data_IF_589650597593
#
_entry.id   IF_589650597593
#
_cell.length_a   1.000
_cell.length_b   1.000
_cell.length_c   1.000
_cell.angle_alpha   90.00
_cell.angle_beta   90.00
_cell.angle_gamma   90.00
#
_symmetry.space_group_name_H-M   'P 1'
#
loop_
_entity.id
_entity.type
_entity.pdbx_description
1 polymer ?
#
# COMPACT_ATOMS: atom_id res chain seq x y z
N UNK A 1 3.68 -41.40 76.17
CA UNK A 1 4.58 -41.52 75.01
C UNK A 1 3.55 -41.59 73.95
N UNK A 2 2.59 -40.06 73.70
CA UNK A 2 1.88 -40.17 72.50
C UNK A 2 2.50 -39.74 71.52
N UNK A 3 2.75 -40.65 70.49
CA UNK A 3 3.38 -40.10 69.08
C UNK A 3 2.37 -39.20 68.68
N UNK A 4 2.86 -38.00 68.33
CA UNK A 4 2.02 -37.36 67.40
C UNK A 4 1.89 -37.46 65.93
N UNK A 5 0.84 -38.19 65.32
CA UNK A 5 0.99 -38.37 64.07
C UNK A 5 1.00 -37.03 62.90
N UNK A 6 2.20 -36.31 62.44
CA UNK A 6 2.29 -35.57 61.35
C UNK A 6 1.48 -35.82 60.79
N UNK A 7 0.18 -34.43 60.61
CA UNK A 7 -0.87 -34.21 59.61
C UNK A 7 0.30 -34.38 58.38
N UNK A 8 0.66 -34.92 57.24
CA UNK A 8 0.92 -34.62 55.96
C UNK A 8 0.12 -33.81 55.62
N UNK A 9 0.20 -32.30 55.38
CA UNK A 9 -0.13 -31.39 54.51
C UNK A 9 -0.12 -32.05 53.08
N UNK A 10 -1.22 -32.96 52.51
CA UNK A 10 -0.98 -32.45 50.70
C UNK A 10 -0.06 -31.56 50.17
N UNK A 11 0.79 -31.92 49.47
CA UNK A 11 1.36 -30.60 48.41
C UNK A 11 0.41 -30.02 47.55
N UNK A 12 0.12 -28.10 48.13
CA UNK A 12 -0.73 -27.55 47.97
C UNK A 12 -0.57 -26.64 46.35
N UNK A 13 -0.81 -27.37 45.04
CA UNK A 13 -0.76 -26.56 44.22
C UNK A 13 -0.99 -25.11 43.95
N UNK A 14 0.03 -24.12 44.21
CA UNK A 14 -0.61 -22.95 44.30
C UNK A 14 -1.39 -22.65 43.25
N UNK A 15 -2.37 -21.42 43.41
CA UNK A 15 -3.37 -21.03 42.48
C UNK A 15 -2.30 -20.73 40.76
N UNK A 16 -2.69 -20.32 39.20
CA UNK A 16 -2.08 -20.31 38.57
C UNK A 16 -1.94 -18.73 38.67
N UNK A 17 -0.72 -17.97 38.52
CA UNK A 17 -0.21 -16.89 38.43
C UNK A 17 -0.35 -16.44 36.51
N UNK A 18 -0.16 -15.69 36.11
CA UNK A 18 0.32 -15.41 34.34
C UNK A 18 1.28 -16.04 34.41
N UNK A 19 1.45 -16.54 33.02
CA UNK A 19 2.86 -17.44 32.81
C UNK A 19 4.12 -16.55 32.75
N UNK A 20 4.01 -15.46 32.47
CA UNK A 20 4.93 -13.93 32.33
C UNK A 20 5.75 -13.77 33.75
N UNK A 21 4.71 -14.32 34.98
CA UNK A 21 5.03 -14.14 36.18
C UNK A 21 6.43 -15.03 36.49
N UNK A 22 7.27 -14.51 37.21
CA UNK A 22 8.92 -14.81 37.36
C UNK A 22 8.46 -16.19 39.02
N UNK A 23 7.64 -16.27 39.59
CA UNK A 23 6.63 -17.29 40.07
C UNK A 23 5.78 -18.31 39.39
N UNK A 24 5.90 -18.39 38.16
CA UNK A 24 4.71 -19.38 37.51
C UNK A 24 5.31 -20.53 37.31
N UNK A 25 5.05 -21.39 38.34
CA UNK A 25 5.39 -22.79 38.31
C UNK A 25 5.29 -23.43 37.34
N UNK A 26 4.44 -23.02 36.57
CA UNK A 26 3.43 -24.21 35.08
C UNK A 26 4.85 -23.42 34.10
N UNK A 27 4.72 -22.98 33.93
CA UNK A 27 5.21 -21.77 32.31
C UNK A 27 7.04 -21.45 32.95
N UNK A 28 8.06 -22.05 33.63
CA UNK A 28 9.22 -21.27 34.24
C UNK A 28 9.91 -21.05 33.17
N UNK A 29 10.08 -21.33 32.31
CA UNK A 29 10.50 -20.87 31.10
C UNK A 29 10.06 -19.36 30.25
N UNK A 30 8.37 -19.28 30.46
CA UNK A 30 8.27 -18.11 29.77
C UNK A 30 8.64 -16.70 30.54
N UNK A 31 9.14 -15.67 29.85
CA UNK A 31 9.50 -14.82 30.48
C UNK A 31 8.22 -12.96 30.11
N UNK A 32 7.82 -13.17 29.20
CA UNK A 32 6.54 -12.54 28.35
C UNK A 32 5.79 -13.03 27.71
N UNK A 33 4.61 -12.82 28.26
CA UNK A 33 3.50 -12.83 27.29
C UNK A 33 2.35 -12.22 27.18
N UNK A 34 1.88 -11.33 26.03
CA UNK A 34 1.27 -10.45 25.74
C UNK A 34 0.12 -10.81 24.33
N UNK A 35 -0.88 -10.17 24.41
CA UNK A 35 -1.87 -10.07 23.23
C UNK A 35 -1.77 -8.36 22.59
N UNK A 36 -0.49 -8.64 21.33
CA UNK A 36 -0.20 -7.29 20.89
C UNK A 36 -1.79 -7.17 19.73
N UNK A 37 -2.59 -8.38 19.54
CA UNK A 37 -3.81 -7.65 18.52
C UNK A 37 -5.10 -8.50 19.16
N UNK A 38 -6.18 -8.80 18.87
CA UNK A 38 -7.07 -9.48 19.49
C UNK A 38 -6.45 -11.19 19.15
N UNK A 39 -7.08 -11.69 19.74
CA UNK A 39 -6.19 -13.08 19.31
C UNK A 39 -4.84 -13.61 18.95
N UNK A 40 -4.26 -12.70 18.94
CA UNK A 40 -2.50 -12.85 18.06
C UNK A 40 -2.02 -12.42 19.73
N UNK A 41 -1.29 -13.92 20.25
CA UNK A 41 -0.37 -13.69 21.43
C UNK A 41 1.28 -14.11 20.90
N UNK A 42 1.95 -12.86 21.37
CA UNK A 42 3.27 -13.47 21.48
C UNK A 42 3.92 -13.87 22.95
N UNK A 43 4.51 -14.43 22.81
CA UNK A 43 5.48 -15.38 24.20
C UNK A 43 6.86 -15.19 23.78
N UNK A 44 7.63 -14.87 24.89
CA UNK A 44 9.30 -14.64 25.06
C UNK A 44 9.60 -15.58 25.56
N UNK A 45 10.55 -17.16 25.21
CA UNK A 45 10.50 -18.04 26.29
C UNK A 45 12.28 -18.02 26.53
N UNK A 46 12.58 -18.18 27.71
CA UNK A 46 14.15 -18.47 27.52
C UNK A 46 14.56 -20.09 27.25
N UNK A 47 15.54 -20.01 26.20
CA UNK A 47 16.02 -21.18 26.01
C UNK A 47 17.18 -21.26 27.10
N UNK A 48 18.60 -22.35 26.56
CA UNK A 48 19.64 -22.48 26.76
C UNK A 48 20.60 -21.60 26.69
N UNK A 49 20.53 -20.96 25.39
CA UNK A 49 21.77 -20.01 25.10
C UNK A 49 21.00 -19.04 24.67
N UNK A 50 19.29 -18.42 24.78
CA UNK A 50 18.95 -17.44 24.51
C UNK A 50 17.63 -17.33 24.73
N UNK A 51 17.13 -16.59 23.35
CA UNK A 51 15.02 -16.34 24.04
C UNK A 51 14.88 -17.07 22.66
N UNK A 52 13.75 -17.52 22.93
CA UNK A 52 12.62 -18.22 21.57
C UNK A 52 11.31 -16.87 21.85
N UNK A 53 10.86 -16.53 20.31
CA UNK A 53 9.91 -15.44 20.55
C UNK A 53 8.41 -16.58 19.33
N UNK A 54 7.76 -16.76 19.82
CA UNK A 54 6.96 -16.96 19.50
C UNK A 54 5.73 -16.73 19.61
N UNK A 55 4.60 -16.87 17.98
CA UNK A 55 3.33 -16.01 17.63
C UNK A 55 2.38 -17.38 17.87
N UNK A 56 1.35 -17.11 18.25
CA UNK A 56 -0.08 -17.40 18.37
C UNK A 56 -1.30 -16.75 17.96
N UNK A 57 -1.06 -17.09 16.21
CA UNK A 57 -2.19 -16.46 15.68
C UNK A 57 -3.32 -17.01 15.95
N UNK A 58 -5.10 -16.26 15.88
CA UNK A 58 -6.09 -17.04 16.03
C UNK A 58 -6.35 -18.13 15.33
N UNK A 59 -6.63 -19.16 16.23
CA UNK A 59 -6.97 -20.81 15.60
C UNK A 59 -8.48 -20.51 14.85
N UNK A 60 -8.14 -20.86 13.29
CA UNK A 60 -9.16 -21.18 12.77
C UNK A 60 -9.84 -22.89 12.69
N UNK A 61 -11.22 -22.86 12.63
CA UNK A 61 -11.73 -24.27 12.73
C UNK A 61 -11.60 -24.39 11.08
N UNK A 62 -12.05 -25.95 11.31
CA UNK A 62 -11.77 -26.01 9.63
C UNK A 62 -12.78 -25.55 8.58
N UNK A 63 -13.89 -25.56 8.66
CA UNK A 63 -14.95 -24.44 8.03
C UNK A 63 -14.28 -22.95 8.05
N UNK A 64 -13.76 -22.43 8.81
CA UNK A 64 -13.62 -20.88 9.02
C UNK A 64 -12.13 -21.55 8.18
N UNK A 65 -11.06 -21.98 7.74
CA UNK A 65 -10.10 -22.16 6.66
C UNK A 65 -10.69 -22.15 5.66
N UNK A 66 -11.16 -23.31 5.59
CA UNK A 66 -12.32 -23.27 3.91
C UNK A 66 -12.97 -21.97 3.84
N UNK A 67 -13.74 -21.08 4.41
CA UNK A 67 -14.66 -19.71 4.73
C UNK A 67 -13.23 -18.91 3.75
N UNK A 68 -12.18 -18.70 4.62
CA UNK A 68 -11.06 -18.10 4.41
C UNK A 68 -10.04 -17.81 2.89
N UNK A 69 -10.12 -19.52 2.58
CA UNK A 69 -9.59 -19.95 1.36
C UNK A 69 -10.59 -20.13 0.35
N UNK A 70 -11.85 -19.31 0.04
CA UNK A 70 -12.46 -18.69 -0.51
C UNK A 70 -12.55 -17.42 -0.51
N UNK A 71 -12.49 -16.58 0.23
CA UNK A 71 -11.86 -15.19 0.34
C UNK A 71 -10.73 -14.84 -0.67
N UNK A 72 -9.60 -15.38 0.05
CA UNK A 72 -8.22 -15.15 -0.62
C UNK A 72 -8.59 -15.88 -2.40
N UNK A 73 -8.95 -17.09 -2.61
CA UNK A 73 -9.32 -17.29 -4.12
C UNK A 73 -10.28 -16.36 -4.85
N UNK A 74 -11.03 -15.94 -4.17
CA UNK A 74 -11.66 -14.41 -5.19
C UNK A 74 -10.85 -13.83 -5.50
N UNK A 75 -9.84 -12.57 -4.29
CA UNK A 75 -9.29 -12.11 -4.12
C UNK A 75 -7.76 -12.03 -4.62
N UNK A 76 -7.35 -13.09 -5.39
CA UNK A 76 -6.33 -13.78 -6.33
C UNK A 76 -6.08 -12.55 -7.13
N UNK A 77 -6.94 -12.25 -7.87
CA UNK A 77 -7.04 -11.43 -9.25
C UNK A 77 -7.10 -9.90 -9.07
N UNK A 78 -6.85 -9.26 -7.73
CA UNK A 78 -7.18 -7.99 -6.65
C UNK A 78 -5.72 -7.06 -6.67
N UNK A 79 -5.29 -6.38 -7.32
CA UNK A 79 -4.40 -5.25 -6.88
C UNK A 79 -4.95 -4.78 -5.58
N UNK A 80 -4.32 -5.22 -4.15
CA UNK A 80 -4.71 -5.03 -2.90
C UNK A 80 -3.18 -3.79 -2.57
N UNK A 81 -2.79 -2.99 -2.42
CA UNK A 81 -1.87 -2.46 -1.85
C UNK A 81 -1.53 -2.13 -0.62
N UNK A 82 -0.55 -3.22 -0.43
CA UNK A 82 0.22 -3.95 0.87
C UNK A 82 0.76 -2.52 1.58
N UNK A 83 1.07 -2.11 2.99
CA UNK A 83 1.63 -0.97 3.81
C UNK A 83 3.30 -1.56 3.07
N UNK A 84 3.80 -0.07 3.30
CA UNK A 84 5.49 -0.46 3.21
C UNK A 84 6.14 -0.17 4.43
N UNK A 85 5.19 0.24 5.81
CA UNK A 85 6.17 -0.02 6.94
C UNK A 85 5.05 -0.72 7.68
N UNK A 86 6.09 -0.92 9.17
CA UNK A 86 5.27 -1.54 10.37
C UNK A 86 4.11 -0.61 10.81
N UNK A 87 4.10 0.49 10.98
CA UNK A 87 3.11 1.61 11.44
C UNK A 87 2.15 1.56 10.42
N UNK A 88 2.25 1.51 8.60
CA UNK A 88 1.10 1.02 7.70
C UNK A 88 0.18 -0.28 8.10
N UNK A 89 0.78 -1.62 8.45
CA UNK A 89 0.66 -2.56 9.04
C UNK A 89 -0.38 -2.33 9.62
N UNK A 90 -0.03 -1.93 11.08
CA UNK A 90 -0.63 -1.55 12.24
C UNK A 90 -1.81 -0.80 11.95
N UNK A 91 -2.31 0.17 11.20
CA UNK A 91 -3.17 0.49 10.63
C UNK A 91 -4.08 0.00 10.30
N UNK A 92 -3.56 -0.57 8.84
CA UNK A 92 -4.41 -1.68 7.83
C UNK A 92 -5.19 -2.51 9.06
N UNK A 93 -4.53 -3.31 9.91
CA UNK A 93 -5.32 -3.89 10.88
C UNK A 93 -6.00 -3.72 11.53
N UNK A 94 -5.97 -2.82 12.47
CA UNK A 94 -6.58 -1.25 13.14
C UNK A 94 -8.09 -1.35 12.47
N UNK A 95 -8.17 -0.88 11.34
CA UNK A 95 -8.69 -0.19 10.28
C UNK A 95 -9.79 -1.24 9.87
N UNK A 96 -9.49 -2.56 9.72
CA UNK A 96 -9.53 -3.64 8.85
C UNK A 96 -9.83 -3.24 7.35
N UNK A 97 -10.75 -4.24 6.52
CA UNK A 97 -11.05 -3.89 5.17
C UNK A 97 -11.96 -2.62 4.81
N UNK A 98 -11.87 -2.23 3.85
CA UNK A 98 -12.84 -0.76 3.47
C UNK A 98 -13.92 -1.44 3.18
N UNK A 99 -14.83 -0.14 3.21
CA UNK A 99 -16.82 -0.77 2.94
C UNK A 99 -16.58 -1.63 1.25
N UNK A 100 -16.00 -1.58 0.22
CA UNK A 100 -15.89 -2.07 -0.80
C UNK A 100 -15.24 -3.62 -0.65
N UNK A 101 -14.26 -3.99 -0.22
CA UNK A 101 -13.77 -5.27 0.47
C UNK A 101 -14.73 -5.74 1.14
N UNK A 102 -15.26 -5.36 2.42
CA UNK A 102 -16.08 -5.42 3.22
C UNK A 102 -17.66 -6.14 3.01
N UNK A 103 -18.03 -5.55 1.81
CA UNK A 103 -19.15 -5.85 1.25
C UNK A 103 -18.77 -7.15 0.65
N UNK A 104 -18.26 -7.66 -0.44
CA UNK A 104 -17.72 -8.71 -0.84
C UNK A 104 -17.63 -9.82 -0.22
N UNK A 105 -16.79 -9.71 1.00
CA UNK A 105 -16.71 -10.55 2.01
C UNK A 105 -18.20 -10.86 3.01
N UNK A 106 -18.84 -9.97 2.82
CA UNK A 106 -19.86 -10.84 3.31
C UNK A 106 -20.84 -11.43 2.96
N UNK A 107 -20.67 -10.97 1.41
CA UNK A 107 -21.46 -12.19 0.09
C UNK A 107 -20.92 -13.08 0.21
N UNK A 108 -19.30 -13.99 0.67
CA UNK A 108 -18.76 -14.77 0.62
C UNK A 108 -18.95 -15.57 1.50
N UNK A 109 -19.01 -15.26 2.75
CA UNK A 109 -19.09 -15.91 3.87
C UNK A 109 -20.29 -15.78 4.82
N UNK A 110 -20.82 -16.87 5.61
CA UNK A 110 -22.07 -16.85 5.91
C UNK A 110 -21.14 -16.81 7.72
N UNK A 111 -21.03 -16.05 8.52
CA UNK A 111 -20.02 -16.59 9.92
C UNK A 111 -20.99 -16.08 10.56
N UNK A 112 -20.52 -16.44 12.28
CA UNK A 112 -20.76 -16.00 13.81
C UNK A 112 -19.48 -14.81 13.53
N UNK A 113 -19.92 -13.56 14.56
CA UNK A 113 -19.40 -12.23 14.75
C UNK A 113 -17.56 -12.94 15.31
N UNK A 114 -17.81 -14.23 16.33
CA UNK A 114 -16.48 -14.77 16.05
C UNK A 114 -15.20 -15.23 15.55
N UNK A 115 -16.26 -16.38 14.35
CA UNK A 115 -15.94 -16.46 13.56
C UNK A 115 -15.38 -15.74 12.50
N UNK A 116 -15.78 -14.46 12.18
CA UNK A 116 -15.68 -13.88 11.44
C UNK A 116 -14.39 -12.45 11.41
N UNK A 117 -14.47 -12.53 12.81
CA UNK A 117 -12.95 -11.99 13.61
C UNK A 117 -11.65 -12.30 12.83
N UNK A 118 -12.04 -13.81 13.53
CA UNK A 118 -10.73 -14.88 13.05
C UNK A 118 -10.50 -14.74 11.46
N UNK A 119 -11.38 -15.00 10.79
CA UNK A 119 -11.46 -15.24 8.89
C UNK A 119 -10.93 -14.12 8.86
N UNK A 120 -11.55 -12.58 9.20
CA UNK A 120 -10.99 -11.18 9.08
C UNK A 120 -9.34 -10.90 9.14
N UNK A 121 -9.13 -11.51 10.67
CA UNK A 121 -7.46 -11.37 10.61
C UNK A 121 -6.76 -11.69 9.75
N UNK A 122 -6.88 -13.43 9.36
CA UNK A 122 -6.44 -14.28 8.64
C UNK A 122 -6.31 -13.40 7.21
N UNK A 123 -7.42 -12.96 6.27
CA UNK A 123 -7.49 -12.36 5.33
C UNK A 123 -6.87 -10.95 4.90
N UNK A 124 -6.58 -10.52 5.83
CA UNK A 124 -5.91 -8.91 6.48
C UNK A 124 -4.73 -9.27 6.40
N UNK A 125 -4.24 -10.07 7.26
CA UNK A 125 -2.90 -10.34 6.93
C UNK A 125 -2.10 -10.94 5.98
N UNK A 126 -2.88 -12.41 5.20
CA UNK A 126 -2.69 -12.77 3.80
C UNK A 126 -2.67 -11.58 2.67
N UNK A 127 -3.82 -10.77 2.61
CA UNK A 127 -4.27 -10.44 1.42
C UNK A 127 -3.59 -8.58 1.54
N UNK A 128 -3.55 -8.16 2.25
CA UNK A 128 -3.31 -6.81 2.33
C UNK A 128 -2.28 -6.56 3.42
N UNK A 129 -1.57 -7.21 3.98
CA UNK A 129 -0.64 -6.76 5.32
C UNK A 129 0.78 -7.78 4.68
N UNK A 130 1.84 -8.37 6.02
CA UNK A 130 2.64 -8.82 5.89
C UNK A 130 2.42 -10.15 5.73
N UNK A 131 1.62 -11.03 6.02
CA UNK A 131 1.40 -12.93 5.94
C UNK A 131 2.22 -13.24 7.28
N UNK A 132 2.52 -13.78 6.93
CA UNK A 132 3.46 -14.65 8.41
C UNK A 132 4.19 -13.11 9.14
N UNK A 133 4.92 -11.95 8.86
CA UNK A 133 5.27 -11.13 9.63
C UNK A 133 4.33 -10.16 10.05
N UNK A 134 3.02 -10.17 9.76
CA UNK A 134 2.05 -9.21 10.36
C UNK A 134 2.12 -9.32 11.91
N UNK A 135 1.71 -10.73 12.44
CA UNK A 135 1.85 -10.76 13.78
C UNK A 135 3.00 -9.81 14.46
N UNK A 136 4.67 -10.12 13.89
CA UNK A 136 5.74 -8.96 14.20
C UNK A 136 5.60 -8.02 14.12
N UNK A 137 4.90 -7.47 12.89
CA UNK A 137 4.54 -5.58 12.95
C UNK A 137 3.24 -5.65 13.80
N UNK A 138 2.44 -6.13 14.00
CA UNK A 138 1.89 -5.67 15.45
C UNK A 138 2.53 -5.55 16.96
N UNK A 139 3.55 -6.17 17.07
CA UNK A 139 4.50 -5.80 18.55
C UNK A 139 5.41 -5.14 18.23
N UNK A 140 5.00 -3.31 18.73
CA UNK A 140 6.06 -2.08 19.22
C UNK A 140 6.99 -2.14 19.68
N UNK A 141 6.63 -3.42 20.75
CA UNK A 141 8.48 -3.60 21.24
C UNK A 141 9.31 -4.36 20.32
N UNK A 142 9.42 -4.99 19.27
CA UNK A 142 10.69 -5.07 18.64
C UNK A 142 10.96 -4.23 17.95
N UNK A 143 11.99 -3.86 18.43
CA UNK A 143 13.37 -2.54 17.83
C UNK A 143 13.79 -2.96 16.57
N UNK A 144 14.41 -3.92 16.64
CA UNK A 144 15.12 -4.27 15.31
C UNK A 144 14.94 -5.96 15.00
N UNK A 145 15.45 -6.38 13.71
CA UNK A 145 15.21 -7.80 13.41
C UNK A 145 16.15 -7.98 12.74
N UNK A 146 17.10 -8.61 13.13
CA UNK A 146 18.18 -9.37 12.17
C UNK A 146 18.17 -10.59 10.95
N UNK A 147 18.57 -10.56 9.78
CA UNK A 147 18.46 -12.29 9.51
C UNK A 147 19.68 -12.89 9.77
N UNK A 148 19.42 -14.25 9.90
CA UNK A 148 20.74 -15.00 9.98
C UNK A 148 20.53 -15.99 8.99
N UNK A 149 21.56 -16.88 8.79
CA UNK A 149 21.76 -18.12 8.04
C UNK A 149 20.85 -19.40 8.34
N UNK A 150 19.89 -19.16 9.61
CA UNK A 150 18.64 -19.91 9.89
C UNK A 150 17.55 -19.58 10.16
N UNK A 151 17.61 -18.53 10.12
CA UNK A 151 16.13 -17.92 9.78
C UNK A 151 16.46 -15.89 10.67
N UNK A 152 14.88 -15.51 11.09
CA UNK A 152 14.61 -13.95 11.21
C UNK A 152 15.32 -14.16 12.67
N UNK A 153 15.74 -13.02 13.51
CA UNK A 153 15.61 -12.70 14.77
C UNK A 153 15.72 -11.42 15.06
N UNK A 154 14.52 -11.50 16.07
CA UNK A 154 14.10 -10.03 16.79
C UNK A 154 14.15 -9.48 17.61
N UNK A 155 14.80 -8.49 18.47
CA UNK A 155 15.36 -7.93 19.31
C UNK A 155 14.18 -6.65 19.80
N UNK A 156 13.53 -7.40 21.12
CA UNK A 156 12.77 -6.67 22.17
C UNK A 156 12.96 -5.84 23.12
N UNK A 157 12.31 -4.83 23.59
CA UNK A 157 13.46 -3.50 24.25
C UNK A 157 13.98 -4.47 25.75
N UNK A 158 13.02 -5.87 25.85
CA UNK A 158 13.72 -6.50 27.51
C UNK A 158 14.82 -7.61 27.14
N UNK A 159 14.62 -7.96 25.57
CA UNK A 159 15.12 -9.64 25.38
C UNK A 159 15.89 -9.75 23.92
N UNK A 160 17.11 -10.06 23.85
CA UNK A 160 17.91 -9.89 22.45
C UNK A 160 19.16 -10.48 22.73
N UNK A 161 19.16 -11.40 21.93
CA UNK A 161 18.73 -12.04 20.43
C UNK A 161 17.33 -12.84 20.70
N UNK A 162 16.41 -12.95 20.48
CA UNK A 162 15.05 -13.54 20.03
C UNK A 162 14.89 -14.62 19.15
N UNK A 163 15.14 -15.64 19.07
CA UNK A 163 15.13 -16.74 17.62
C UNK A 163 13.24 -17.31 17.40
N UNK A 164 12.85 -16.59 16.14
CA UNK A 164 11.94 -17.18 15.54
C UNK A 164 11.61 -18.25 14.60
N UNK A 165 10.15 -18.63 14.39
CA UNK A 165 9.84 -19.83 13.31
C UNK A 165 9.71 -19.24 12.26
N UNK A 166 10.01 -17.76 11.85
CA UNK A 166 10.46 -17.56 10.51
C UNK A 166 11.71 -18.05 9.74
N UNK A 167 11.50 -18.42 8.49
CA UNK A 167 12.87 -18.93 7.37
C UNK A 167 13.67 -17.65 7.24
N UNK A 168 14.65 -18.13 6.33
CA UNK A 168 15.82 -16.88 6.37
C UNK A 168 15.28 -15.78 5.82
N UNK A 169 14.47 -15.76 4.67
CA UNK A 169 14.03 -15.13 4.03
C UNK A 169 12.29 -14.61 3.82
N UNK A 170 11.63 -14.30 4.78
CA UNK A 170 10.17 -14.31 4.42
C UNK A 170 10.04 -13.14 3.89
N UNK A 171 8.91 -13.36 2.81
CA UNK A 171 8.11 -12.16 2.06
C UNK A 171 7.57 -10.96 2.85
N UNK A 172 7.92 -9.91 2.76
CA UNK A 172 7.70 -8.19 3.27
C UNK A 172 8.57 -8.22 4.11
N UNK A 173 10.18 -8.83 4.58
CA UNK A 173 10.95 -8.65 5.73
C UNK A 173 11.66 -7.13 5.48
N UNK A 174 11.64 -6.55 4.22
CA UNK A 174 11.97 -5.08 4.21
C UNK A 174 10.96 -4.05 4.41
N UNK A 175 9.54 -4.90 4.42
CA UNK A 175 8.81 -3.64 4.40
C UNK A 175 8.33 -3.66 6.28
N UNK A 176 8.33 -5.35 7.00
CA UNK A 176 8.15 -5.50 8.30
C UNK A 176 9.39 -4.28 9.04
N UNK A 177 10.51 -4.22 8.45
CA UNK A 177 11.30 -3.77 9.03
C UNK A 177 11.90 -1.83 8.57
N UNK A 178 10.99 -1.91 8.26
CA UNK A 178 10.73 -0.51 7.87
C UNK A 178 9.84 0.81 8.61
N UNK A 179 10.43 1.79 8.96
CA UNK A 179 9.99 2.77 9.67
C UNK A 179 8.92 3.77 8.80
N UNK A 180 7.78 4.59 8.84
CA UNK A 180 7.70 5.79 8.31
C UNK A 180 8.67 7.07 8.49
N UNK A 181 8.75 8.03 7.56
CA UNK A 181 9.29 9.20 7.45
C UNK A 181 8.36 10.21 7.94
N UNK A 182 6.99 9.99 6.76
CA UNK A 182 6.38 11.34 6.36
C UNK A 182 5.19 10.46 5.85
N UNK A 183 3.81 11.86 6.39
CA UNK A 183 2.84 10.85 4.80
C UNK A 183 2.25 12.32 4.91
N UNK A 184 1.66 12.34 3.44
CA UNK A 184 0.88 14.00 3.09
C UNK A 184 -0.13 13.18 2.05
N UNK A 185 -0.53 14.09 1.17
CA UNK A 185 -1.78 13.90 0.37
C UNK A 185 -1.34 14.59 -0.68
N UNK A 186 -1.44 13.96 -2.33
CA UNK A 186 -1.63 14.99 -3.92
C UNK A 186 -2.43 14.69 -3.85
N UNK A 187 -3.38 15.63 -4.39
CA UNK A 187 -4.85 16.36 -5.20
C UNK A 187 -4.39 16.01 -6.41
N UNK A 188 -5.40 14.97 -7.08
CA UNK A 188 -5.69 15.02 -8.54
C UNK A 188 -7.12 14.93 -8.99
N UNK A 189 -7.53 15.68 -9.13
CA UNK A 189 -8.88 16.06 -9.86
C UNK A 189 -10.03 15.86 -8.92
N UNK A 190 -10.05 15.78 -7.98
CA UNK A 190 -10.62 15.17 -6.65
C UNK A 190 -10.71 14.86 -5.84
N UNK A 191 -9.70 13.77 -6.16
CA UNK A 191 -8.94 12.89 -5.24
C UNK A 191 -8.08 12.99 -4.60
N UNK A 192 -7.70 12.72 -3.58
CA UNK A 192 -6.42 12.92 -2.25
C UNK A 192 -6.05 11.71 -2.05
N UNK A 193 -4.59 11.63 -3.03
CA UNK A 193 -3.51 10.56 -2.69
C UNK A 193 -2.88 10.64 -2.16
N UNK A 194 -2.75 9.30 -1.05
CA UNK A 194 -1.68 9.35 -0.10
C UNK A 194 -0.43 8.61 -0.52
N UNK A 195 0.71 9.72 0.24
CA UNK A 195 2.14 9.41 -0.53
C UNK A 195 2.54 8.97 0.87
N UNK A 196 3.31 8.12 1.17
CA UNK A 196 4.43 7.54 2.40
C UNK A 196 6.13 7.64 1.84
N UNK A 197 6.67 8.55 3.04
CA UNK A 197 8.15 8.48 2.57
C UNK A 197 8.53 7.62 3.91
N UNK A 198 9.88 6.41 3.48
CA UNK A 198 9.96 5.45 4.52
C UNK A 198 11.28 4.72 4.39
N UNK A 199 11.71 4.57 5.48
CA UNK A 199 13.25 4.39 5.48
C UNK A 199 13.63 3.10 5.40
N UNK A 200 14.03 1.65 5.03
CA UNK A 200 14.06 0.80 4.76
C UNK A 200 15.24 0.37 5.74
N UNK A 201 15.43 -0.78 6.90
CA UNK A 201 16.00 -0.40 7.67
C UNK A 201 16.96 -2.29 8.09
N UNK A 202 16.47 -3.10 6.80
CA UNK A 202 17.41 -4.13 6.09
C UNK A 202 18.32 -3.82 5.03
N UNK A 203 19.49 -4.39 6.10
CA UNK A 203 20.95 -4.18 4.88
C UNK A 203 21.16 -4.99 3.87
N UNK A 204 21.29 -4.82 2.86
CA UNK A 204 22.12 -5.34 1.36
C UNK A 204 21.04 -5.61 0.38
N UNK A 205 19.77 -5.42 0.31
CA UNK A 205 18.48 -5.68 -0.16
C UNK A 205 18.17 -4.53 -1.10
N UNK A 206 19.20 -3.09 -1.05
CA UNK A 206 18.67 -1.98 -1.94
C UNK A 206 19.94 -0.86 -1.57
N UNK A 207 20.25 -0.30 -2.46
CA UNK A 207 21.01 0.49 -1.85
C UNK A 207 20.65 2.19 -1.71
N UNK A 208 19.25 2.17 -2.12
CA UNK A 208 19.05 3.17 -1.34
C UNK A 208 17.56 2.83 0.28
N UNK A 209 18.16 3.89 1.46
CA UNK A 209 17.46 3.39 2.46
C UNK A 209 16.10 4.33 2.61
N UNK A 210 16.39 5.05 2.23
CA UNK A 210 14.87 6.27 1.55
C UNK A 210 14.44 6.06 0.69
N UNK A 211 12.69 5.68 0.74
CA UNK A 211 11.95 5.18 -0.54
C UNK A 211 10.62 6.12 -0.26
N UNK A 212 10.25 6.46 -1.83
CA UNK A 212 8.84 7.29 -1.60
C UNK A 212 7.77 6.30 -2.13
N UNK A 213 6.47 6.16 -1.72
CA UNK A 213 5.46 5.49 -2.22
C UNK A 213 4.38 5.93 -2.68
N UNK A 214 3.66 6.21 -3.35
CA UNK A 214 2.17 6.83 -3.87
C UNK A 214 1.33 5.12 -4.03
N UNK A 215 0.14 5.58 -3.11
CA UNK A 215 -0.57 4.89 -2.06
C UNK A 215 -2.16 5.07 -3.43
N UNK A 216 -2.10 4.39 -4.45
CA UNK A 216 -3.23 4.35 -5.42
C UNK A 216 -4.37 3.44 -4.70
N UNK A 217 -5.84 3.81 -5.22
CA UNK A 217 -7.08 3.33 -4.61
C UNK A 217 -6.79 1.37 -5.17
N UNK A 218 -7.00 0.94 -3.99
CA UNK A 218 -7.44 -0.84 -4.32
C UNK A 218 -7.99 -1.24 -5.65
N UNK A 219 -7.78 -2.33 -6.49
CA UNK A 219 -8.59 -2.63 -7.43
C UNK A 219 -9.26 -3.82 -6.78
N UNK A 220 -10.88 -4.37 -7.04
CA UNK A 220 -11.39 -5.39 -7.28
C UNK A 220 -10.94 -6.34 -8.73
N UNK A 221 -11.32 -7.65 -8.16
CA UNK A 221 -10.69 -9.07 -9.18
C UNK A 221 -11.40 -8.30 -11.09
N UNK A 222 -10.73 -8.05 -11.40
CA UNK A 222 -11.67 -7.83 -12.50
C UNK A 222 -11.24 -6.22 -12.55
N UNK A 223 -11.26 -4.85 -11.98
CA UNK A 223 -11.80 -3.76 -12.38
C UNK A 223 -10.17 -3.21 -13.18
N UNK A 224 -9.46 -4.03 -13.66
CA UNK A 224 -8.24 -3.85 -14.13
C UNK A 224 -8.77 -3.69 -15.84
N UNK A 225 -9.79 -4.37 -16.15
CA UNK A 225 -10.37 -4.70 -17.65
C UNK A 225 -11.59 -3.81 -17.56
N UNK A 226 -12.55 -2.97 -16.54
CA UNK A 226 -13.33 -2.21 -16.65
C UNK A 226 -12.49 -1.36 -17.10
N UNK A 227 -11.67 -0.52 -16.37
CA UNK A 227 -10.47 0.32 -16.74
C UNK A 227 -9.91 0.55 -18.09
N UNK A 228 -9.60 -0.62 -18.61
CA UNK A 228 -8.80 -0.90 -19.99
C UNK A 228 -9.98 -0.27 -21.22
N UNK A 229 -11.38 -1.45 -20.89
CA UNK A 229 -12.69 -1.07 -22.12
C UNK A 229 -12.82 0.54 -21.94
N UNK A 230 -13.44 0.89 -20.78
CA UNK A 230 -13.24 2.49 -20.61
C UNK A 230 -12.78 3.34 -21.45
N UNK A 231 -10.99 3.04 -21.03
CA UNK A 231 -10.32 3.87 -21.89
C UNK A 231 -10.27 4.06 -23.28
N UNK A 232 -10.42 2.83 -23.89
CA UNK A 232 -10.66 2.46 -25.35
C UNK A 232 -11.99 3.35 -25.66
N UNK A 233 -13.35 2.88 -25.37
CA UNK A 233 -14.05 3.18 -25.67
C UNK A 233 -14.60 5.24 -25.37
N UNK A 234 -13.81 5.94 -24.57
CA UNK A 234 -13.73 7.04 -24.33
C UNK A 234 -12.76 7.94 -25.66
N UNK A 235 -11.45 6.66 -26.13
CA UNK A 235 -10.92 7.50 -27.15
C UNK A 235 -11.32 7.00 -28.40
N UNK A 236 -12.73 5.94 -28.44
CA UNK A 236 -13.35 5.97 -29.68
C UNK A 236 -14.06 6.85 -29.93
N UNK A 237 -14.98 7.15 -29.09
CA UNK A 237 -16.18 8.03 -29.32
C UNK A 237 -15.27 9.77 -29.21
N UNK A 238 -14.36 9.98 -28.93
CA UNK A 238 -13.77 11.11 -28.94
C UNK A 238 -12.97 12.26 -29.95
N UNK A 239 -13.36 11.56 -31.32
CA UNK A 239 -13.02 11.84 -32.71
C UNK A 239 -13.51 12.35 -33.37
N UNK A 240 -15.25 13.23 -32.64
CA UNK A 240 -16.21 13.74 -33.43
C UNK A 240 -16.69 15.10 -32.96
N UNK A 241 -15.99 15.93 -32.53
CA UNK A 241 -16.11 17.43 -31.90
C UNK A 241 -14.92 18.40 -31.82
N UNK A 242 -14.97 19.74 -31.24
CA UNK A 242 -14.15 20.56 -30.67
C UNK A 242 -14.53 20.32 -28.86
N UNK A 243 -14.00 20.02 -28.00
CA UNK A 243 -14.36 19.73 -26.71
C UNK A 243 -13.94 20.56 -26.37
N UNK A 244 -14.50 21.66 -25.64
CA UNK A 244 -13.79 22.68 -24.92
C UNK A 244 -13.32 22.48 -23.61
N UNK A 245 -13.60 21.50 -22.76
CA UNK A 245 -12.96 20.95 -21.32
C UNK A 245 -13.22 19.20 -21.58
N UNK A 246 -11.84 19.08 -21.73
CA UNK A 246 -11.15 17.78 -22.03
C UNK A 246 -11.49 17.25 -21.02
N UNK A 247 -11.34 17.65 -19.49
CA UNK A 247 -10.94 16.85 -18.37
C UNK A 247 -12.77 16.85 -17.82
N UNK A 248 -13.31 17.52 -17.93
CA UNK A 248 -14.83 16.66 -17.43
C UNK A 248 -15.40 16.58 -18.75
N UNK A 249 -15.18 16.29 -19.77
CA UNK A 249 -15.73 15.43 -21.00
C UNK A 249 -15.63 13.91 -20.64
N UNK A 250 -13.98 13.52 -20.23
CA UNK A 250 -13.36 12.72 -20.03
C UNK A 250 -14.10 11.87 -19.07
N UNK A 251 -14.26 12.70 -17.80
CA UNK A 251 -14.80 12.72 -16.67
C UNK A 251 -16.57 12.22 -16.78
N UNK A 252 -16.95 12.93 -17.33
CA UNK A 252 -18.77 12.42 -17.22
C UNK A 252 -19.14 11.37 -18.07
N UNK A 253 -17.97 10.77 -19.37
CA UNK A 253 -17.92 10.01 -20.30
C UNK A 253 -17.57 8.83 -19.87
N UNK A 254 -16.52 8.48 -18.80
CA UNK A 254 -15.89 7.51 -18.29
C UNK A 254 -17.17 7.30 -16.99
N UNK A 255 -17.30 8.06 -16.03
CA UNK A 255 -18.37 7.85 -15.21
C UNK A 255 -19.38 6.86 -15.47
N UNK A 256 -20.40 7.50 -16.93
CA UNK A 256 -21.37 6.86 -17.10
C UNK A 256 -21.14 5.62 -17.59
N UNK A 257 -19.67 5.35 -18.29
CA UNK A 257 -19.57 4.00 -18.90
C UNK A 257 -19.35 2.74 -18.42
N UNK A 258 -18.61 3.15 -16.97
CA UNK A 258 -18.23 2.48 -16.04
C UNK A 258 -19.37 2.19 -14.70
N UNK A 259 -20.43 3.40 -14.55
CA UNK A 259 -21.73 2.85 -14.06
C UNK A 259 -22.58 1.85 -14.65
N UNK A 260 -22.55 1.94 -15.89
CA UNK A 260 -23.42 0.91 -16.61
C UNK A 260 -22.84 -0.32 -16.77
N UNK A 261 -21.47 -0.29 -17.04
CA UNK A 261 -20.65 -1.62 -16.95
C UNK A 261 -20.79 -2.30 -15.47
N UNK A 262 -20.94 -1.73 -14.44
CA UNK A 262 -21.16 -2.29 -13.17
C UNK A 262 -22.61 -2.63 -12.44
N UNK A 263 -23.10 -2.25 -13.62
CA UNK A 263 -24.74 -2.22 -13.59
C UNK A 263 -25.20 -3.70 -13.68
N UNK A 264 -24.39 -3.92 -15.00
CA UNK A 264 -24.29 -5.19 -15.68
C UNK A 264 -23.79 -6.29 -15.49
N UNK A 265 -22.44 -5.88 -14.56
CA UNK A 265 -21.62 -7.17 -13.57
C UNK A 265 -22.24 -7.50 -12.26
N UNK A 266 -23.07 -6.81 -11.68
CA UNK A 266 -23.68 -7.18 -10.05
C UNK A 266 -24.28 -7.84 -11.00
N UNK A 267 -25.25 -7.88 -12.22
CA UNK A 267 -26.55 -8.80 -11.67
C UNK A 267 -25.67 -10.10 -12.37
N UNK A 268 -24.83 -10.14 -12.97
CA UNK A 268 -24.20 -11.53 -13.63
C UNK A 268 -23.50 -12.27 -12.46
N UNK A 269 -22.54 -11.65 -11.78
CA UNK A 269 -22.00 -12.16 -10.17
C UNK A 269 -23.23 -12.27 -9.89
N UNK A 270 -24.18 -12.00 -9.00
CA UNK A 270 -25.92 -12.36 -8.93
C UNK A 270 -25.72 -13.47 -9.05
N UNK A 271 -26.05 -13.96 -10.10
CA UNK A 271 -27.15 -15.19 -10.85
C UNK A 271 -25.49 -16.13 -10.56
N UNK A 272 -24.18 -16.04 -11.20
CA UNK A 272 -23.56 -17.71 -10.40
C UNK A 272 -23.17 -17.16 -8.85
N UNK A 273 -23.15 -15.85 -8.12
CA UNK A 273 -23.00 -16.48 -6.61
C UNK A 273 -24.24 -17.11 -5.94
N UNK A 274 -25.07 -16.54 -7.06
CA UNK A 274 -26.94 -17.32 -6.53
C UNK A 274 -27.04 -19.01 -6.75
N UNK A 275 -26.22 -19.50 -8.33
CA UNK A 275 -25.69 -20.52 -8.95
C UNK A 275 -25.17 -21.15 -7.80
N UNK A 276 -23.87 -20.33 -7.34
CA UNK A 276 -22.95 -21.44 -6.02
C UNK A 276 -23.81 -21.85 -4.88
N UNK A 277 -24.92 -20.91 -4.40
CA UNK A 277 -25.80 -21.18 -2.91
C UNK A 277 -26.62 -21.88 -3.67
N UNK A 278 -27.41 -21.81 -4.43
CA UNK A 278 -28.69 -23.29 -5.21
C UNK A 278 -28.05 -24.31 -5.04
N UNK A 279 -27.29 -24.63 -5.24
CA UNK A 279 -26.96 -25.97 -4.77
C UNK A 279 -27.04 -26.81 -3.42
N UNK A 280 -27.32 -25.86 -2.41
CA UNK A 280 -27.50 -26.60 -1.25
C UNK A 280 -28.77 -26.22 -1.13
N UNK A 281 -29.36 -25.31 -1.72
CA UNK A 281 -31.15 -23.93 -0.65
C UNK A 281 -32.12 -24.87 -2.51
N UNK A 282 -32.28 -25.80 -2.69
CA UNK A 282 -33.21 -25.14 -3.45
C UNK A 282 -34.33 -26.51 -2.92
N UNK A 283 -34.24 -26.48 -1.60
CA UNK A 283 -35.45 -27.29 -0.79
C UNK A 283 -36.50 -26.63 -0.20
N UNK A 284 -35.62 -25.02 -0.06
CA UNK A 284 -37.17 -24.40 1.14
C UNK A 284 -37.12 -23.06 0.80
N UNK A 285 -38.34 -22.28 0.85
CA UNK A 285 -38.28 -20.53 0.73
C UNK A 285 -37.72 -19.74 -0.27
N UNK A 286 -38.50 -18.90 -0.76
CA UNK A 286 -38.96 -18.55 -1.30
C UNK A 286 -38.23 -17.12 -1.09
N UNK A 287 -37.30 -16.11 -1.41
CA UNK A 287 -36.64 -14.92 -0.67
C UNK A 287 -36.37 -13.95 -1.50
N UNK A 288 -36.69 -12.82 -1.63
CA UNK A 288 -36.61 -11.54 -2.42
C UNK A 288 -34.86 -10.95 -2.35
N UNK A 289 -34.51 -11.00 -3.12
CA UNK A 289 -33.31 -9.95 -3.16
C UNK A 289 -33.37 -8.69 -2.52
N UNK A 290 -32.29 -8.70 -1.47
CA UNK A 290 -31.79 -7.04 -0.54
C UNK A 290 -31.37 -6.17 -1.48
N UNK A 291 -31.79 -4.99 -1.77
CA UNK A 291 -31.43 -3.76 -2.84
C UNK A 291 -29.99 -3.64 -2.52
N UNK A 292 -29.19 -3.43 -3.35
CA UNK A 292 -27.79 -2.58 -3.90
C UNK A 292 -28.13 -1.53 -3.01
N UNK A 293 -26.73 -1.12 -1.96
CA UNK A 293 -27.11 -0.08 -1.51
C UNK A 293 -26.09 1.18 -2.73
N UNK A 294 -26.24 1.93 -3.36
CA UNK A 294 -26.06 2.92 -3.93
C UNK A 294 -24.81 3.51 -3.87
N UNK A 295 -23.84 3.84 -2.49
CA UNK A 295 -23.07 4.12 -1.99
C UNK A 295 -21.83 2.79 -2.26
N UNK A 296 -22.00 1.67 -2.64
CA UNK A 296 -21.28 0.99 -2.79
C UNK A 296 -20.56 1.17 -4.42
N UNK A 297 -21.46 1.31 -5.08
CA UNK A 297 -21.47 1.44 -6.55
C UNK A 297 -20.92 2.51 -6.96
N UNK A 298 -21.18 3.90 -5.83
CA UNK A 298 -20.12 5.24 -5.72
C UNK A 298 -18.70 5.06 -5.43
N UNK A 299 -17.93 4.42 -4.26
CA UNK A 299 -17.06 4.33 -4.11
C UNK A 299 -16.00 3.13 -5.14
N UNK A 300 -16.32 2.22 -5.41
CA UNK A 300 -15.81 1.21 -6.53
C UNK A 300 -15.96 2.04 -7.87
N UNK A 301 -17.11 2.98 -8.04
CA UNK A 301 -16.65 4.04 -9.65
C UNK A 301 -15.71 4.98 -9.35
N UNK A 302 -15.76 5.38 -8.48
CA UNK A 302 -14.43 6.35 -7.92
C UNK A 302 -12.90 5.92 -8.17
N UNK A 303 -12.89 4.74 -7.60
CA UNK A 303 -11.59 4.34 -7.64
C UNK A 303 -11.34 3.91 -9.26
N UNK A 304 -12.75 3.35 -10.01
CA UNK A 304 -12.17 3.47 -11.30
C UNK A 304 -11.96 4.20 -12.52
N UNK A 305 -12.78 5.73 -12.07
CA UNK A 305 -12.58 6.88 -12.57
C UNK A 305 -11.81 7.63 -12.20
N UNK A 306 -11.00 6.96 -11.15
CA UNK A 306 -9.42 7.84 -10.59
C UNK A 306 -8.24 6.97 -11.82
N UNK A 307 -8.51 5.99 -12.34
CA UNK A 307 -7.17 5.23 -12.98
C UNK A 307 -7.78 5.46 -14.43
N UNK A 308 -8.88 5.80 -14.59
CA UNK A 308 -9.25 6.31 -16.01
C UNK A 308 -8.49 8.05 -16.14
N UNK A 309 -8.79 8.85 -15.23
CA UNK A 309 -8.75 9.78 -15.48
C UNK A 309 -7.89 10.12 -15.40
N UNK A 310 -6.12 9.25 -14.30
CA UNK A 310 -5.05 9.32 -14.21
C UNK A 310 -4.36 8.92 -15.82
N UNK A 311 -4.79 7.81 -16.62
CA UNK A 311 -3.82 7.42 -17.68
C UNK A 311 -4.91 8.39 -18.68
N UNK A 312 -5.73 9.30 -19.03
CA UNK A 312 -6.62 10.04 -20.37
C UNK A 312 -6.79 11.47 -20.07
N UNK A 313 -5.79 11.87 -18.89
CA UNK A 313 -6.10 13.51 -18.50
C UNK A 313 -5.16 13.83 -17.98
N UNK A 314 -4.37 12.90 -16.86
CA UNK A 314 -3.42 12.64 -16.24
C UNK A 314 -2.16 12.18 -16.61
N UNK A 315 -0.88 12.15 -16.03
CA UNK A 315 0.63 11.68 -16.95
C UNK A 315 0.69 9.89 -16.32
N UNK A 316 -0.24 9.07 -16.35
CA UNK A 316 -0.61 8.10 -16.19
C UNK A 316 0.56 7.67 -14.96
N UNK A 317 1.19 7.04 -14.88
CA UNK A 317 2.19 6.85 -13.33
C UNK A 317 2.81 7.74 -12.53
N UNK A 318 3.30 8.30 -13.56
CA UNK A 318 3.76 9.94 -13.56
C UNK A 318 2.93 10.94 -12.82
N UNK A 319 1.12 10.99 -12.59
CA UNK A 319 0.58 12.15 -12.25
C UNK A 319 0.35 12.64 -10.76
N UNK A 320 1.01 11.94 -10.12
CA UNK A 320 0.81 11.89 -8.65
C UNK A 320 2.32 12.66 -8.24
N UNK A 321 3.30 12.29 -8.91
CA UNK A 321 4.63 12.64 -8.71
C UNK A 321 4.74 14.02 -9.34
N UNK A 322 4.55 14.06 -10.39
CA UNK A 322 4.44 15.26 -10.80
C UNK A 322 3.53 16.66 -10.57
N UNK A 323 2.44 16.16 -9.36
CA UNK A 323 1.34 17.13 -8.66
C UNK A 323 2.08 17.29 -7.47
N UNK A 324 3.18 16.43 -7.12
CA UNK A 324 3.55 16.89 -5.65
C UNK A 324 4.44 17.57 -6.08
N UNK A 325 4.39 18.63 -5.00
CA UNK A 325 5.51 20.20 -4.87
C UNK A 325 6.59 19.76 -4.03
N UNK A 326 6.52 18.70 -3.20
CA UNK A 326 7.83 17.95 -2.60
C UNK A 326 8.43 17.61 -3.30
N UNK A 327 8.82 17.19 -4.47
CA UNK A 327 9.36 17.07 -4.86
C UNK A 327 10.56 17.95 -6.44
N UNK A 328 11.77 17.89 -6.35
CA UNK A 328 12.43 18.88 -7.09
C UNK A 328 12.89 18.15 -8.57
N UNK A 329 12.94 16.81 -8.17
CA UNK A 329 13.36 15.76 -10.09
C UNK A 329 12.63 14.52 -9.73
N UNK A 330 12.24 13.97 -10.68
CA UNK A 330 11.48 13.08 -11.29
C UNK A 330 11.82 12.55 -12.53
N UNK A 331 12.43 11.12 -12.64
CA UNK A 331 13.07 10.49 -13.69
C UNK A 331 12.90 9.16 -13.93
N UNK A 332 12.12 8.77 -15.12
CA UNK A 332 11.63 7.53 -15.37
C UNK A 332 13.12 7.04 -16.69
N UNK A 333 13.28 5.83 -16.84
CA UNK A 333 13.99 5.77 -17.72
C UNK A 333 13.97 4.60 -18.86
N UNK A 334 13.03 3.93 -17.84
CA UNK A 334 12.80 2.59 -19.00
C UNK A 334 11.79 1.42 -18.19
N UNK A 335 11.38 0.70 -18.93
CA UNK A 335 9.97 -0.07 -18.41
C UNK A 335 10.94 -1.01 -17.52
N UNK A 336 9.39 -1.41 -16.85
CA UNK A 336 10.36 -2.37 -15.63
C UNK A 336 11.65 -1.29 -14.39
N UNK A 337 11.67 -0.43 -14.98
CA UNK A 337 12.63 0.25 -14.34
C UNK A 337 12.08 1.19 -12.38
N UNK A 338 11.96 1.19 -11.97
CA UNK A 338 11.50 2.23 -10.71
C UNK A 338 11.49 3.22 -11.48
N UNK A 339 10.33 4.60 -10.98
CA UNK A 339 10.48 5.71 -11.46
C UNK A 339 11.27 6.31 -10.01
N UNK A 340 12.33 7.28 -10.33
CA UNK A 340 13.03 7.54 -9.14
C UNK A 340 12.55 9.34 -8.94
N UNK A 341 12.85 9.74 -7.94
CA UNK A 341 12.45 10.78 -7.63
C UNK A 341 13.65 11.46 -6.85
N UNK A 342 13.71 12.71 -6.45
CA UNK A 342 14.39 13.61 -5.96
C UNK A 342 13.40 14.99 -4.95
N UNK A 343 13.39 14.46 -3.59
CA UNK A 343 12.36 15.11 -2.76
C UNK A 343 13.55 16.49 -2.38
N UNK A 344 12.78 17.75 -2.08
CA UNK A 344 13.37 18.62 -1.29
C UNK A 344 13.61 18.49 0.18
N UNK A 345 14.93 19.65 0.47
CA UNK A 345 15.26 18.94 1.40
C UNK A 345 14.54 19.33 2.92
N UNK A 346 13.43 19.46 2.97
CA UNK A 346 12.25 19.80 3.72
C UNK A 346 12.55 18.33 4.34
N UNK A 347 12.03 17.57 3.24
CA UNK A 347 11.52 16.13 3.50
C UNK A 347 12.54 15.42 4.25
N UNK A 348 14.09 15.69 4.72
CA UNK A 348 14.90 15.25 5.25
C UNK A 348 15.51 14.37 4.60
N UNK A 349 15.98 13.92 3.32
CA UNK A 349 17.03 13.54 2.51
C UNK A 349 17.10 13.96 1.38
N UNK A 350 18.66 14.03 1.56
CA UNK A 350 19.88 14.52 0.00
C UNK A 350 19.87 13.55 -0.42
N UNK A 351 18.97 13.43 -1.66
CA UNK A 351 19.49 12.68 -2.74
C UNK A 351 18.38 12.24 -3.58
N UNK A 352 18.35 11.23 -4.66
CA UNK A 352 17.39 10.71 -5.03
C UNK A 352 16.74 9.27 -4.33
N UNK A 353 15.52 8.88 -4.24
CA UNK A 353 15.01 7.77 -4.01
C UNK A 353 13.96 6.88 -4.92
N UNK A 354 14.08 5.46 -5.24
CA UNK A 354 13.12 5.08 -5.92
C UNK A 354 11.85 5.01 -5.26
N UNK A 355 11.30 4.39 -6.24
CA UNK A 355 9.17 5.18 -5.89
C UNK A 355 9.14 3.31 -6.05
N UNK A 356 8.17 3.33 -5.74
CA UNK A 356 6.65 2.05 -5.77
C UNK A 356 6.13 1.95 -7.45
N UNK A 357 6.42 3.03 -7.95
CA UNK A 357 5.98 3.56 -9.58
C UNK A 357 7.15 2.65 -10.42
N UNK A 358 6.43 1.78 -11.29
CA UNK A 358 7.12 1.75 -13.19
C UNK A 358 6.31 1.95 -13.89
N UNK A 359 6.98 1.82 -15.41
CA UNK A 359 5.80 1.61 -16.24
C UNK A 359 6.03 0.20 -16.73
N UNK A 360 4.65 -0.52 -16.60
CA UNK A 360 4.65 -1.87 -17.16
C UNK A 360 4.96 -2.38 -18.67
N UNK A 361 4.58 -1.53 -19.72
CA UNK A 361 4.64 -1.07 -20.92
C UNK A 361 5.50 -0.24 -21.78
N UNK A 362 5.64 -0.52 -23.05
CA UNK A 362 6.07 0.51 -23.72
C UNK A 362 5.21 1.43 -24.37
N UNK A 363 4.31 0.74 -24.60
CA UNK A 363 3.00 1.50 -24.90
C UNK A 363 2.69 2.60 -23.83
N UNK A 364 2.37 2.22 -22.82
CA UNK A 364 1.89 3.12 -21.83
C UNK A 364 2.99 4.06 -21.41
N UNK A 365 4.10 3.80 -21.48
CA UNK A 365 5.26 4.79 -21.17
C UNK A 365 5.40 5.99 -22.52
N UNK A 366 5.41 5.38 -23.62
CA UNK A 366 5.01 6.21 -24.96
C UNK A 366 3.87 7.10 -24.80
N UNK A 367 3.23 6.61 -24.83
CA UNK A 367 1.76 7.76 -24.27
C UNK A 367 2.06 9.09 -23.14
N UNK A 368 2.73 8.64 -22.43
CA UNK A 368 2.84 9.50 -21.34
C UNK A 368 4.00 10.68 -21.69
N UNK A 369 5.29 9.92 -22.57
CA UNK A 369 6.37 11.18 -23.64
C UNK A 369 5.55 11.52 -24.00
N UNK A 370 4.47 11.24 -25.46
CA UNK A 370 3.87 12.03 -26.39
C UNK A 370 2.65 13.25 -25.59
N UNK A 371 2.21 12.07 -24.50
CA UNK A 371 1.52 13.45 -23.98
C UNK A 371 2.09 15.14 -23.60
N UNK A 372 3.40 14.48 -22.43
CA UNK A 372 3.85 15.62 -22.36
C UNK A 372 4.77 16.45 -23.43
N UNK A 373 5.00 15.76 -24.37
CA UNK A 373 5.28 17.13 -25.37
C UNK A 373 4.06 18.03 -26.22
N UNK A 374 2.99 16.88 -25.98
CA UNK A 374 1.97 17.73 -26.70
C UNK A 374 1.12 18.64 -25.59
N UNK A 375 1.66 18.43 -24.33
CA UNK A 375 0.82 20.20 -23.93
C UNK A 375 1.67 21.06 -23.73
N UNK A 376 2.90 21.11 -24.51
CA UNK A 376 3.60 22.32 -24.90
C UNK A 376 3.69 22.00 -26.63
N UNK A 377 2.54 21.94 -27.18
CA UNK A 377 2.81 21.52 -28.67
C UNK A 377 3.45 20.88 -29.35
N UNK A 378 4.42 20.52 -29.26
CA UNK A 378 5.52 19.42 -29.71
C UNK A 378 4.81 18.22 -29.84
N UNK A 379 5.11 17.79 -31.28
CA UNK A 379 4.76 16.49 -31.72
C UNK A 379 6.20 15.80 -31.85
N UNK A 380 6.68 14.63 -31.10
CA UNK A 380 7.18 13.82 -31.34
C UNK A 380 7.32 12.46 -32.88
N UNK A 381 8.31 12.62 -33.07
CA UNK A 381 8.39 11.53 -34.15
C UNK A 381 9.48 10.97 -34.38
N UNK A 382 9.82 9.94 -35.51
CA UNK A 382 10.66 9.52 -35.42
C UNK A 382 11.93 10.66 -35.98
N UNK A 383 11.79 11.03 -36.43
CA UNK A 383 12.78 12.10 -37.55
C UNK A 383 12.74 13.80 -36.08
N UNK A 384 11.80 13.60 -35.19
CA UNK A 384 12.34 14.79 -33.71
C UNK A 384 11.81 13.69 -32.64
N UNK A 385 12.44 12.67 -32.26
CA UNK A 385 12.06 11.71 -31.09
C UNK A 385 12.32 11.89 -30.12
N UNK A 386 12.96 13.20 -29.41
CA UNK A 386 13.06 13.66 -27.92
C UNK A 386 12.60 15.59 -28.24
N UNK A 387 12.52 16.02 -27.28
CA UNK A 387 11.84 17.04 -26.86
C UNK A 387 12.55 17.46 -25.49
N UNK A 388 12.37 19.00 -25.30
CA UNK A 388 12.42 19.44 -24.21
C UNK A 388 11.04 20.74 -24.27
N UNK A 389 9.86 19.99 -23.12
CA UNK A 389 9.24 20.81 -22.91
C UNK A 389 8.87 21.59 -21.69
N UNK A 390 7.80 22.66 -21.40
CA UNK A 390 6.90 23.02 -20.16
C UNK A 390 6.11 22.34 -20.00
N UNK A 391 5.65 22.30 -18.42
CA UNK A 391 4.25 21.71 -18.51
C UNK A 391 3.48 22.69 -17.38
N UNK A 392 2.19 22.05 -17.41
CA UNK A 392 1.20 22.87 -16.31
C UNK A 392 0.76 22.33 -15.88
N UNK A 393 0.35 21.37 -15.03
CA UNK A 393 -0.05 20.12 -14.64
C UNK A 393 -1.48 20.35 -14.35
N UNK A 394 -1.86 21.44 -13.55
CA UNK A 394 -3.51 22.27 -13.34
C UNK A 394 -4.30 23.15 -14.07
N UNK A 395 -3.27 23.44 -15.18
CA UNK A 395 -3.68 24.29 -16.14
C UNK A 395 -4.51 25.80 -15.78
N UNK A 396 -4.31 25.90 -14.48
CA UNK A 396 -4.86 27.37 -14.07
C UNK A 396 -2.71 27.73 -12.96
N UNK A 397 -3.04 28.47 -13.30
CA UNK A 397 -1.55 29.32 -12.73
C UNK A 397 -1.75 29.53 -10.97
N UNK A 398 -2.69 28.90 -10.40
CA UNK A 398 -2.79 28.72 -9.00
C UNK A 398 -1.16 28.39 -8.07
N UNK A 399 -0.13 27.61 -9.10
CA UNK A 399 0.84 27.67 -8.48
C UNK A 399 1.22 29.15 -7.88
N UNK A 400 2.03 29.94 -7.22
CA UNK A 400 2.65 31.14 -7.30
C UNK A 400 3.40 30.84 -8.72
N UNK A 401 3.22 32.38 -9.40
CA UNK A 401 3.61 32.24 -10.60
C UNK A 401 4.48 31.93 -11.21
N UNK A 402 5.74 31.41 -10.02
CA UNK A 402 7.11 31.62 -10.60
C UNK A 402 7.76 29.90 -10.67
N UNK A 403 6.53 28.87 -10.57
CA UNK A 403 7.03 27.46 -10.43
C UNK A 403 6.72 27.01 -12.03
N UNK A 404 8.28 26.81 -12.39
CA UNK A 404 8.35 25.87 -13.79
C UNK A 404 8.61 24.85 -13.57
N UNK A 405 7.63 23.97 -14.54
CA UNK A 405 8.06 22.27 -14.58
C UNK A 405 8.63 22.42 -15.88
N UNK A 406 10.01 22.06 -15.72
CA UNK A 406 11.06 21.60 -17.27
C UNK A 406 10.93 20.16 -17.46
N UNK A 407 10.66 20.09 -18.71
CA UNK A 407 10.74 17.96 -18.86
C UNK A 407 11.72 17.69 -20.23
N UNK A 408 12.15 17.24 -20.01
CA UNK A 408 13.07 16.35 -21.40
C UNK A 408 12.69 14.66 -21.40
N UNK A 409 11.87 14.67 -22.71
CA UNK A 409 11.13 13.56 -23.22
C UNK A 409 12.02 13.10 -24.26
N UNK A 410 11.95 11.96 -24.27
CA UNK A 410 12.33 10.79 -25.47
C UNK A 410 11.70 9.71 -26.32
N UNK A 411 11.57 9.58 -27.27
CA UNK A 411 11.06 8.01 -28.02
C UNK A 411 12.04 6.97 -27.93
N UNK A 412 11.78 5.49 -27.61
CA UNK A 412 12.83 4.47 -27.80
C UNK A 412 13.09 4.76 -28.81
N UNK A 413 13.49 4.88 -29.87
CA UNK A 413 14.46 5.40 -31.52
C UNK A 413 15.34 5.64 -30.87
N UNK A 414 16.15 6.49 -30.06
CA UNK A 414 17.32 7.31 -30.12
C UNK A 414 17.45 6.99 -28.75
N UNK A 415 16.56 6.40 -27.34
CA UNK A 415 17.67 5.91 -26.20
C UNK A 415 17.46 4.16 -26.43
N UNK A 416 18.64 3.69 -26.23
CA UNK A 416 19.13 2.24 -25.96
C UNK A 416 18.42 1.51 -25.13
N UNK A 417 17.88 2.23 -24.14
CA UNK A 417 16.72 1.67 -22.80
C UNK A 417 15.56 1.23 -23.28
N UNK A 418 14.63 2.08 -24.32
CA UNK A 418 13.00 2.64 -24.33
C UNK A 418 12.99 3.89 -24.49
N UNK A 419 11.76 4.29 -24.28
CA UNK A 419 11.24 5.62 -24.21
C UNK A 419 12.06 6.13 -22.39
N UNK A 420 12.42 7.82 -22.39
CA UNK A 420 12.46 8.24 -21.33
C UNK A 420 12.22 9.77 -20.94
N UNK A 421 11.88 10.06 -19.41
CA UNK A 421 11.26 11.54 -19.26
C UNK A 421 12.23 11.62 -17.83
N UNK A 422 12.58 13.07 -18.20
CA UNK A 422 13.60 13.53 -16.87
C UNK A 422 12.54 15.13 -17.02
N UNK A 423 11.95 15.36 -15.77
CA UNK A 423 11.59 16.28 -14.94
C UNK A 423 12.13 17.18 -14.07
N UNK A 424 12.46 18.33 -14.17
CA UNK A 424 12.91 19.33 -12.64
C UNK A 424 11.71 20.28 -12.41
N UNK A 425 11.18 20.52 -11.35
CA UNK A 425 10.32 21.40 -10.74
C UNK A 425 11.58 22.54 -10.06
N UNK A 426 11.33 23.92 -10.53
CA UNK A 426 12.56 24.90 -10.43
C UNK A 426 11.04 25.88 -9.52
N UNK A 427 11.40 25.51 -8.13
CA UNK A 427 10.45 26.70 -7.22
C UNK A 427 10.96 27.91 -7.23
N UNK A 428 9.96 29.09 -7.66
CA UNK A 428 10.03 30.59 -7.54
C UNK A 428 10.95 30.83 -6.41
N UNK A 429 10.70 30.33 -5.22
CA UNK A 429 11.22 30.73 -4.36
C UNK A 429 12.85 30.71 -4.16
N UNK A 430 13.77 30.54 -5.06
CA UNK A 430 15.07 30.31 -5.62
C UNK A 430 15.21 32.23 -5.99
N UNK A 431 15.63 32.74 -4.55
CA UNK A 431 16.40 34.00 -4.47
C UNK A 431 15.49 35.71 -4.46
N UNK A 432 14.81 35.66 -3.02
CA UNK A 432 14.34 36.71 -2.71
C UNK A 432 16.18 37.32 -1.44
N UNK A 433 16.38 38.22 -2.23
CA UNK A 433 18.03 38.85 -1.61
C UNK A 433 17.75 38.73 -0.66
N UNK A 434 16.84 38.56 0.58
CA UNK A 434 17.25 38.41 1.55
C UNK A 434 17.87 37.28 2.66
N UNK A 435 17.58 36.16 1.42
CA UNK A 435 17.97 34.86 2.10
C UNK A 435 19.71 34.28 2.13
N UNK A 436 20.56 35.78 1.13
CA UNK A 436 21.83 35.24 1.10
C UNK A 436 22.31 36.51 2.16
N UNK A 437 21.99 37.58 2.44
CA UNK A 437 22.47 37.86 4.26
C UNK A 437 22.33 37.52 5.28
N UNK A 438 21.46 36.91 5.51
CA UNK A 438 21.31 35.83 6.34
C UNK A 438 22.50 34.65 6.98
N UNK A 439 23.11 34.04 5.28
CA UNK A 439 23.62 32.87 5.18
C UNK A 439 25.25 33.43 5.60
N UNK A 440 25.41 34.96 4.91
CA UNK A 440 26.49 35.25 5.28
C UNK A 440 26.72 36.06 6.53
N UNK A 441 25.73 36.22 7.13
CA UNK A 441 26.05 37.19 8.71
C UNK A 441 26.00 36.21 9.54
N UNK A 442 25.60 34.87 9.31
CA UNK A 442 25.71 33.56 10.13
C UNK A 442 27.47 32.87 10.14
N UNK A 443 28.42 33.54 8.80
CA UNK A 443 29.39 33.09 8.97
C UNK A 443 30.51 34.41 9.26
N UNK A 444 30.16 35.31 9.66
CA UNK A 444 31.01 36.49 10.10
C UNK A 444 30.81 36.56 11.70
N UNK A 445 30.17 35.54 12.68
CA UNK A 445 30.06 35.06 14.02
C UNK A 445 30.87 34.10 14.33
N UNK A 446 31.73 33.16 13.50
CA UNK A 446 32.56 32.48 14.22
C UNK A 446 33.86 33.04 13.75
N UNK A 447 34.17 33.49 13.66
CA UNK A 447 35.76 34.55 13.85
C UNK A 447 36.16 36.10 14.34
N UNK A 448 35.50 36.03 15.56
CA UNK A 448 36.14 36.80 17.17
C UNK A 448 36.08 35.87 18.13
#
# INVERSE_FOLDING_TARGET
MTAQAGTETAPVVPAPTPPDAADAWYAPDVREQDEVYPGVVVTVRRERSGFRYDVRDPVLSAAEADALSTVESHFAGANIERPRTREGAVERMNGGFDAKHRRVIDRLIDASPASRRRIEYHALSSLACFDDLTPYALDSRIDVADVTDDGVVVHTDDYAPAETDLGPDPAYLNRFASERVERHTVRFQGFEIPVVVYREHLLGADPFTTKYAVREPDLLPGDEQLIEVCKERVWETGVDGVVQDRVEFVRERARSLLARQLTVRNTTEWVDAARYRLRSALAELDLAVPPVDHRFADDRLDDLLYYVLRDLVGYGKLTVPIRDHTLEDIEANRVDERVKVLPRADLGHDGRVPTNLAFDSEAAFVNVVTQLAADDGVELNASNPSAKVNIDPDGDSLHDADDTIRCAVALPTISEGGPHISIRKQSGDAIRMYTLETKASLRMKAYV
#
